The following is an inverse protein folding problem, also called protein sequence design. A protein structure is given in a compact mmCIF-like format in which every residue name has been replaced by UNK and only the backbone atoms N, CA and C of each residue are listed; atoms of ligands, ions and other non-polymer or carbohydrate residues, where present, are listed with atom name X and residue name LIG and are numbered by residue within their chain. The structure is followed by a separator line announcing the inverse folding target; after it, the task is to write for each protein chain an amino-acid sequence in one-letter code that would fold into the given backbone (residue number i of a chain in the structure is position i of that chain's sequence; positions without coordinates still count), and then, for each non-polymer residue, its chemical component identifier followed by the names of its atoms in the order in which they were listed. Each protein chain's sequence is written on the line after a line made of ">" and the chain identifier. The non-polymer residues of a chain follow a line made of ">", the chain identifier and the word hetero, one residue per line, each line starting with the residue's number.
data_IF_125169191616
#
_entry.id   IF_125169191616
#
_cell.length_a   1.000
_cell.length_b   1.000
_cell.length_c   1.000
_cell.angle_alpha   90.00
_cell.angle_beta   90.00
_cell.angle_gamma   90.00
#
_symmetry.space_group_name_H-M   'P 1'
#
loop_
_entity.id
_entity.type
_entity.pdbx_description
1 polymer ?
#
# COMPACT_ATOMS: atom_id res chain seq x y z
N UNK A 1 -18.04 4.92 -0.50
CA UNK A 1 -17.14 4.68 -0.60
C UNK A 1 -15.87 4.28 -1.25
N UNK A 2 -14.76 4.73 -2.11
CA UNK A 2 -14.23 3.95 -3.35
C UNK A 2 -13.44 3.04 -2.29
N UNK A 3 -14.52 1.99 -2.71
CA UNK A 3 -13.30 0.04 -2.47
C UNK A 3 -12.42 0.00 -2.96
N UNK A 4 -11.02 0.64 -1.39
CA UNK A 4 -10.03 0.18 -1.97
C UNK A 4 -9.33 -1.52 -1.69
N UNK A 5 -9.45 -1.80 -3.23
CA UNK A 5 -9.72 -2.78 -3.14
C UNK A 5 -8.01 -3.40 -3.75
N UNK A 6 -7.66 -4.91 -3.31
CA UNK A 6 -6.40 -5.31 -3.44
C UNK A 6 -5.63 -5.18 -4.43
N UNK A 7 -6.51 -4.74 -5.86
CA UNK A 7 -5.46 -4.66 -6.76
C UNK A 7 -5.14 -3.01 -6.65
N UNK A 8 -6.56 -1.67 -6.62
CA UNK A 8 -5.53 -0.71 -6.24
C UNK A 8 -4.80 -0.57 -5.05
N UNK A 9 -4.91 -1.19 -3.95
CA UNK A 9 -3.85 -1.30 -2.66
C UNK A 9 -2.36 -1.32 -3.36
N UNK A 10 -2.50 -2.59 -3.95
CA UNK A 10 -1.53 -3.05 -4.93
C UNK A 10 -0.60 -2.00 -5.75
N UNK A 11 -0.96 -1.06 -6.53
CA UNK A 11 -1.18 -0.41 -7.51
C UNK A 11 -0.64 1.07 -6.88
N UNK A 12 -1.03 1.55 -5.20
CA UNK A 12 -0.65 2.79 -4.84
C UNK A 12 0.86 2.28 -3.97
N UNK A 13 0.69 0.87 -3.61
CA UNK A 13 2.07 0.36 -2.77
C UNK A 13 2.99 0.36 -4.21
N UNK A 14 2.66 -0.14 -5.09
CA UNK A 14 3.78 0.08 -6.47
C UNK A 14 3.92 1.63 -6.74
N UNK A 15 3.53 2.13 -6.17
CA UNK A 15 3.45 3.96 -7.05
C UNK A 15 4.22 5.08 -5.87
N UNK A 16 4.11 4.49 -4.50
CA UNK A 16 3.93 5.59 -3.01
C UNK A 16 4.98 4.11 -2.37
N UNK A 17 5.63 4.88 -1.35
CA UNK A 17 5.28 4.13 -0.04
C UNK A 17 4.18 4.10 0.66
N UNK A 18 3.83 3.62 1.76
CA UNK A 18 2.72 2.58 2.46
C UNK A 18 2.65 4.37 3.35
N UNK A 19 3.50 4.89 3.72
CA UNK A 19 3.88 6.07 4.80
C UNK A 19 3.35 7.33 3.56
N UNK A 20 3.15 7.69 2.84
CA UNK A 20 2.60 8.30 1.82
C UNK A 20 1.47 8.46 1.56
N UNK A 21 1.03 7.12 1.28
CA UNK A 21 -0.64 6.70 0.88
C UNK A 21 -1.26 6.67 2.39
N UNK A 22 -0.56 6.03 3.69
CA UNK A 22 -1.61 6.27 5.02
C UNK A 22 -0.92 8.01 5.47
N UNK A 23 -0.99 9.16 5.13
CA UNK A 23 -0.78 10.72 5.24
C UNK A 23 -1.68 11.34 3.96
N UNK A 24 -1.95 10.65 3.16
CA UNK A 24 -2.80 10.96 2.42
C UNK A 24 -3.85 10.89 2.23
N UNK A 25 -4.64 9.48 2.58
CA UNK A 25 -5.71 8.73 3.26
C UNK A 25 -5.91 8.80 4.18
N UNK A 26 -5.33 9.15 5.36
CA UNK A 26 -5.79 9.25 6.68
C UNK A 26 -5.53 8.16 7.27
N UNK A 27 -4.83 6.55 6.72
CA UNK A 27 -4.43 5.82 6.86
C UNK A 27 -3.49 5.40 8.08
N UNK A 28 -3.61 4.11 9.21
CA UNK A 28 -2.56 3.82 10.17
C UNK A 28 -1.52 2.99 8.57
N UNK A 29 -0.06 3.25 8.65
CA UNK A 29 0.64 2.81 7.69
C UNK A 29 0.95 1.00 8.38
N UNK A 30 1.13 1.25 9.94
CA UNK A 30 0.98 -0.17 10.66
C UNK A 30 0.11 -1.24 9.80
N UNK A 31 -1.17 -0.46 10.45
CA UNK A 31 -2.34 -1.71 9.55
C UNK A 31 -2.10 -2.35 8.31
N UNK A 32 -2.14 -0.62 7.30
CA UNK A 32 -1.85 -1.17 6.15
C UNK A 32 -0.63 -2.21 5.58
N UNK A 33 0.48 -2.11 6.30
CA UNK A 33 1.44 -3.27 6.55
C UNK A 33 0.98 -3.86 6.67
N UNK A 34 0.45 -4.48 7.69
CA UNK A 34 -0.57 -6.26 8.73
C UNK A 34 -1.40 -6.55 7.24
N UNK A 35 -2.40 -5.48 6.44
CA UNK A 35 -3.13 -5.61 5.52
C UNK A 35 -2.61 -6.61 4.49
N UNK A 36 -1.27 -5.58 3.93
CA UNK A 36 -0.69 -6.24 2.44
C UNK A 36 -0.35 -7.49 3.21
N UNK A 37 0.38 -7.96 4.39
CA UNK A 37 0.66 -9.50 4.79
C UNK A 37 -0.25 -10.42 4.82
N UNK A 38 -1.63 -9.59 5.66
CA UNK A 38 -2.93 -10.79 5.60
C UNK A 38 -3.50 -11.02 4.42
N UNK A 39 -3.20 -10.35 3.21
CA UNK A 39 -3.77 -10.33 1.68
C UNK A 39 -2.56 -10.67 0.92
N UNK A 40 -1.52 -11.32 1.61
CA UNK A 40 -0.69 -11.75 0.43
C UNK A 40 -0.28 -10.17 -0.80
N UNK A 41 -0.31 -9.30 -0.30
CA UNK A 41 0.03 -8.01 -1.27
C UNK A 41 1.72 -7.89 -1.22
N UNK A 42 2.22 -8.54 -2.24
CA UNK A 42 3.51 -8.60 -2.78
C UNK A 42 4.21 -6.77 -2.37
N UNK A 43 4.89 -6.46 -1.85
CA UNK A 43 4.80 -5.30 -1.21
C UNK A 43 6.66 -5.15 -1.75
N UNK A 44 7.15 -3.83 -2.23
CA UNK A 44 8.25 -3.74 -2.66
C UNK A 44 9.37 -3.86 -1.86
N UNK A 45 10.93 -5.05 -1.64
CA UNK A 45 11.46 -5.20 -0.81
C UNK A 45 12.32 -4.27 -0.42
N UNK A 46 12.84 -3.57 0.84
CA UNK A 46 13.51 -2.80 1.53
C UNK A 46 14.71 -2.09 0.26
N UNK A 47 14.76 -1.16 0.32
CA UNK A 47 15.66 -0.66 -0.65
C UNK A 47 14.97 -0.29 -2.19
N UNK A 48 13.67 -1.16 -2.59
CA UNK A 48 13.06 -0.52 -3.53
C UNK A 48 12.87 0.81 -3.68
N UNK A 49 12.26 1.80 -2.96
CA UNK A 49 12.18 3.52 -3.31
C UNK A 49 13.44 3.91 -3.80
N UNK A 50 14.69 3.56 -2.82
CA UNK A 50 15.82 4.08 -2.73
C UNK A 50 16.09 3.97 -4.56
N UNK A 51 15.97 2.76 -4.90
CA UNK A 51 16.45 2.27 -6.59
C UNK A 51 15.73 3.26 -7.76
N UNK A 52 14.36 3.09 -7.34
CA UNK A 52 13.32 4.23 -7.79
C UNK A 52 13.35 5.81 -7.62
N UNK A 53 13.54 6.20 -6.79
CA UNK A 53 14.31 7.73 -6.87
C UNK A 53 15.66 8.01 -8.00
N UNK A 54 16.75 7.30 -6.89
CA UNK A 54 17.42 6.77 -8.39
C UNK A 54 17.40 6.90 -9.89
N UNK A 55 16.25 6.91 -10.44
CA UNK A 55 15.89 6.42 -11.32
C UNK A 55 15.46 5.45 -12.23
N UNK A 56 16.31 4.35 -11.49
CA UNK A 56 16.36 2.74 -11.87
C UNK A 56 15.21 2.10 -12.56
N UNK A 57 14.98 1.57 -13.67
CA UNK A 57 13.32 0.70 -14.26
C UNK A 57 13.59 -0.40 -13.13
N UNK A 58 12.74 -0.24 -12.25
CA UNK A 58 12.10 -1.42 -11.38
C UNK A 58 10.78 -2.72 -11.75
N UNK A 59 11.24 -3.67 -11.99
CA UNK A 59 10.24 -4.75 -12.35
C UNK A 59 9.40 -4.74 -10.97
N UNK A 60 7.90 -4.49 -11.22
CA UNK A 60 6.76 -4.73 -10.64
C UNK A 60 6.79 -6.31 -10.99
N UNK A 61 6.19 -7.06 -9.78
CA UNK A 61 6.04 -8.60 -10.21
C UNK A 61 4.46 -8.45 -9.93
N UNK A 62 3.74 -8.69 -11.38
CA UNK A 62 2.14 -8.88 -11.17
C UNK A 62 1.47 -9.41 -10.08
N UNK A 63 0.31 -9.24 -9.48
CA UNK A 63 -0.58 -9.24 -8.75
C UNK A 63 -0.61 -10.44 -8.69
N UNK A 64 -0.35 -11.24 -7.46
CA UNK A 64 -0.91 -12.71 -8.04
C UNK A 64 -2.30 -13.16 -7.61
N UNK A 65 -2.99 -13.44 -8.78
CA UNK A 65 -4.13 -13.77 -7.66
C UNK A 65 -4.71 -15.07 -7.42
N UNK A 66 -4.00 -15.98 -7.00
CA UNK A 66 -3.62 -17.45 -6.74
C UNK A 66 -4.64 -17.66 -5.54
N UNK A 67 -4.11 -17.06 -4.52
CA UNK A 67 -4.75 -16.57 -2.98
C UNK A 67 -5.54 -15.96 -2.70
N UNK A 68 -6.08 -14.72 -3.03
CA UNK A 68 -6.79 -13.17 -3.03
C UNK A 68 -7.38 -13.03 -3.90
N UNK A 69 -8.48 -12.67 -4.17
CA UNK A 69 -9.05 -12.15 -5.41
C UNK A 69 -8.44 -10.81 -5.44
N UNK A 70 -8.56 -9.99 -6.83
CA UNK A 70 -8.51 -8.09 -7.12
C UNK A 70 -9.59 -7.78 -6.28
N UNK A 71 -10.41 -8.11 -6.69
CA UNK A 71 -11.42 -7.49 -5.54
C UNK A 71 -11.75 -7.57 -3.98
N UNK A 72 -11.05 -8.27 -3.26
CA UNK A 72 -10.75 -8.32 -2.00
C UNK A 72 -10.31 -6.82 -1.23
N UNK A 73 -11.50 -6.67 -0.47
CA UNK A 73 -10.68 -5.41 0.05
C UNK A 73 -10.61 -5.47 1.34
N UNK A 74 -9.33 -5.15 1.64
CA UNK A 74 -8.11 -4.94 2.68
C UNK A 74 -8.97 -4.50 3.64
N UNK A 75 -8.99 -5.04 4.89
CA UNK A 75 -9.29 -3.60 6.21
C UNK A 75 -8.67 -3.09 6.75
N UNK A 76 -8.54 -1.44 5.95
CA UNK A 76 -7.90 -0.65 6.38
C UNK A 76 -8.18 0.35 7.51
N UNK A 77 -8.06 0.36 8.66
CA UNK A 77 -7.87 1.50 9.38
C UNK A 77 -7.54 2.62 9.32
N UNK A 78 -8.79 3.53 9.05
CA UNK A 78 -7.98 5.09 9.17
C UNK A 78 -7.93 5.23 10.43
N UNK A 79 -6.51 5.69 10.43
CA UNK A 79 -5.81 6.51 11.48
C UNK A 79 -6.45 7.64 11.55
N UNK A 80 -6.97 8.05 12.50
CA UNK A 80 -8.01 9.29 13.37
C UNK A 80 -6.94 10.49 13.50
N UNK A 81 -5.99 10.71 12.77
CA UNK A 81 -5.12 11.87 13.00
C UNK A 81 -5.80 13.29 13.49
N UNK A 82 -6.29 13.63 14.48
CA UNK A 82 -6.89 14.60 15.12
C UNK A 82 -5.07 15.56 14.74
N UNK A 83 -5.15 16.00 13.65
CA UNK A 83 -4.35 17.21 13.13
C UNK A 83 -4.29 18.71 13.18
N UNK A 84 -4.12 18.53 14.77
CA UNK A 84 -3.97 19.53 15.80
C UNK A 84 -3.07 20.53 15.00
N UNK A 85 -2.97 21.53 14.42
CA UNK A 85 -2.08 22.49 13.52
C UNK A 85 -1.76 23.22 14.94
N UNK A 86 -0.18 23.40 15.51
CA UNK A 86 0.24 24.76 16.19
C UNK A 86 1.56 24.78 15.45
#
# INVERSE_FOLDING_TARGET
>A
MPELTRARLYNLVWTKPLRTIAQEYGLDPIHLAKACDAYDVARPPAGYWQKMEHGKSVQRPPLSNRTFGPEDIPELKQRNVKNDKK
#
